data_IF_558301503897
#
_entry.id   IF_558301503897
#
_cell.length_a   1.000
_cell.length_b   1.000
_cell.length_c   1.000
_cell.angle_alpha   90.00
_cell.angle_beta   90.00
_cell.angle_gamma   90.00
#
_symmetry.space_group_name_H-M   'P 1'
#
loop_
_entity.id
_entity.type
_entity.pdbx_description
1 polymer ?
#
# COMPACT_ATOMS: atom_id res chain seq x y z
N UNK A 1 7.00 21.99 46.39
CA UNK A 1 8.27 21.20 46.14
C UNK A 1 7.73 20.62 44.80
N UNK A 2 7.20 20.50 43.44
CA UNK A 2 6.90 20.15 42.96
C UNK A 2 8.14 19.17 42.07
N UNK A 3 8.43 17.92 41.97
CA UNK A 3 9.14 17.35 41.43
C UNK A 3 8.69 17.05 39.94
N UNK A 4 9.30 17.91 39.20
CA UNK A 4 9.16 17.57 37.58
C UNK A 4 9.90 16.15 37.46
N UNK A 5 9.55 15.66 37.20
CA UNK A 5 10.13 13.68 36.68
C UNK A 5 10.61 14.43 35.07
N UNK A 6 11.94 14.79 34.97
CA UNK A 6 11.76 15.01 33.56
C UNK A 6 12.38 13.18 32.63
N UNK A 7 11.40 12.81 32.97
CA UNK A 7 11.67 11.66 31.66
C UNK A 7 12.58 11.64 30.57
N UNK A 8 13.71 11.69 30.27
CA UNK A 8 14.66 12.01 29.28
C UNK A 8 14.23 10.97 28.56
N UNK A 9 13.45 10.45 27.05
CA UNK A 9 13.55 9.68 26.74
C UNK A 9 14.53 9.41 25.57
N UNK A 10 15.55 8.17 25.88
CA UNK A 10 17.13 7.91 24.96
C UNK A 10 16.60 7.05 24.00
N UNK A 11 16.38 6.68 23.03
CA UNK A 11 16.23 5.89 21.95
C UNK A 11 17.93 5.82 21.09
N UNK A 12 18.23 4.65 21.55
CA UNK A 12 19.58 4.01 21.03
C UNK A 12 19.04 2.81 19.93
N UNK A 13 19.12 3.32 18.20
CA UNK A 13 18.45 2.26 17.39
C UNK A 13 19.84 1.85 16.81
N UNK A 14 20.16 0.53 17.49
CA UNK A 14 21.51 -0.52 16.78
C UNK A 14 21.00 -0.99 15.39
N UNK A 15 20.96 -0.70 14.25
CA UNK A 15 20.52 -1.44 13.44
C UNK A 15 21.76 -2.35 12.56
N UNK A 16 21.75 -3.51 13.28
CA UNK A 16 23.20 -4.47 12.54
C UNK A 16 22.46 -4.79 10.86
N UNK A 17 21.93 -4.12 9.70
CA UNK A 17 21.94 -5.03 8.79
C UNK A 17 22.81 -5.22 7.98
N UNK A 18 23.60 -6.48 8.21
CA UNK A 18 24.19 -7.51 6.52
C UNK A 18 23.60 -7.66 5.85
N UNK A 19 24.22 -6.34 4.83
CA UNK A 19 23.34 -6.61 3.66
C UNK A 19 24.71 -7.64 2.46
N UNK A 20 24.64 -9.03 2.14
CA UNK A 20 25.68 -9.20 0.90
C UNK A 20 25.75 -8.64 0.06
N UNK A 21 26.87 -7.72 -0.77
CA UNK A 21 26.42 -7.39 -1.53
C UNK A 21 26.88 -8.68 -3.15
N UNK A 22 26.26 -8.76 -3.81
CA UNK A 22 26.44 -9.69 -5.08
C UNK A 22 25.78 -8.93 -6.35
N UNK A 23 26.37 -9.47 -7.85
CA UNK A 23 27.08 -9.02 -8.81
C UNK A 23 25.20 -8.41 -9.62
N UNK A 24 25.19 -7.31 -9.74
CA UNK A 24 24.09 -6.55 -10.76
C UNK A 24 23.56 -7.19 -12.36
N UNK A 25 24.85 -7.44 -12.51
CA UNK A 25 24.19 -8.42 -14.07
C UNK A 25 23.49 -9.75 -14.28
N UNK A 26 23.24 -10.54 -12.82
CA UNK A 26 22.45 -12.11 -12.97
C UNK A 26 21.23 -11.03 -11.84
N UNK A 27 19.87 -12.17 -11.89
CA UNK A 27 18.93 -12.23 -11.22
C UNK A 27 19.82 -13.08 -9.98
N UNK A 28 20.74 -12.81 -8.95
CA UNK A 28 20.87 -12.89 -8.16
C UNK A 28 20.01 -13.35 -6.91
N UNK A 29 19.88 -14.12 -6.17
CA UNK A 29 18.94 -14.18 -4.62
C UNK A 29 19.15 -12.99 -3.62
N UNK A 30 18.70 -11.90 -3.59
CA UNK A 30 19.06 -11.69 -2.13
C UNK A 30 18.82 -11.96 -1.22
N UNK A 31 19.46 -12.06 0.13
CA UNK A 31 18.94 -12.24 1.32
C UNK A 31 19.47 -11.44 2.42
N UNK A 32 18.30 -11.44 3.02
CA UNK A 32 18.79 -10.04 4.16
C UNK A 32 18.61 -10.97 5.75
N UNK A 33 18.82 -10.78 6.71
CA UNK A 33 18.84 -10.92 7.94
C UNK A 33 19.30 -9.88 8.95
N UNK A 34 18.19 -9.64 9.76
CA UNK A 34 18.04 -8.57 10.42
C UNK A 34 17.56 -9.44 12.06
N UNK A 35 18.63 -9.06 13.66
CA UNK A 35 18.10 -9.18 14.41
C UNK A 35 17.93 -8.23 15.43
N UNK A 36 16.86 -7.67 16.31
CA UNK A 36 16.47 -6.25 16.70
C UNK A 36 15.55 -6.54 18.39
N UNK A 37 15.61 -5.85 18.75
CA UNK A 37 14.42 -5.41 19.70
C UNK A 37 14.18 -4.09 19.95
N UNK A 38 12.83 -4.53 20.49
CA UNK A 38 12.26 -2.47 21.48
C UNK A 38 12.09 -3.18 22.72
N UNK A 39 12.53 -2.40 23.66
CA UNK A 39 12.57 -1.42 24.95
C UNK A 39 11.35 -0.63 25.06
N UNK A 40 9.92 -0.98 25.61
CA UNK A 40 9.11 -0.03 25.65
C UNK A 40 8.80 -0.30 27.38
N UNK A 41 8.76 1.28 28.19
CA UNK A 41 8.47 1.63 29.80
C UNK A 41 6.82 1.75 29.38
N UNK A 42 5.65 2.25 28.47
CA UNK A 42 4.50 2.60 28.02
C UNK A 42 4.07 1.46 27.65
N UNK A 43 2.66 0.97 28.15
CA UNK A 43 1.30 -0.12 27.55
C UNK A 43 1.65 0.07 25.38
N UNK A 44 1.79 0.67 25.33
CA UNK A 44 1.72 0.72 23.74
C UNK A 44 3.64 1.29 22.76
N UNK A 45 3.88 0.70 21.86
CA UNK A 45 4.72 1.12 20.89
C UNK A 45 4.22 2.45 20.33
N UNK A 46 5.51 3.26 20.15
CA UNK A 46 5.03 4.68 19.81
C UNK A 46 4.56 4.43 18.09
N UNK A 47 4.05 5.21 17.65
CA UNK A 47 3.43 5.25 16.53
C UNK A 47 4.68 5.51 15.39
N UNK A 48 5.59 6.13 15.53
CA UNK A 48 6.78 6.73 14.44
C UNK A 48 7.25 4.94 14.33
N UNK A 49 7.55 3.98 15.40
CA UNK A 49 7.91 2.68 15.57
C UNK A 49 7.44 1.80 14.73
N UNK A 50 6.28 2.23 14.51
CA UNK A 50 5.39 1.14 13.80
C UNK A 50 4.28 1.51 12.61
N UNK A 51 4.38 2.39 11.97
CA UNK A 51 3.96 2.92 11.12
C UNK A 51 5.28 2.42 9.65
N UNK A 52 4.37 1.95 8.68
CA UNK A 52 5.07 1.31 7.63
C UNK A 52 6.02 0.14 7.90
N UNK A 53 5.55 -0.59 9.07
CA UNK A 53 6.57 -1.97 9.12
C UNK A 53 5.41 -2.78 9.13
N UNK A 54 4.48 -2.59 8.11
CA UNK A 54 3.29 -3.77 7.37
C UNK A 54 2.83 -4.97 8.86
N UNK A 55 2.13 -3.98 9.64
CA UNK A 55 2.40 -5.03 11.07
C UNK A 55 2.98 -6.02 11.58
N UNK A 56 4.84 -5.59 11.37
CA UNK A 56 5.31 -6.48 11.90
C UNK A 56 6.14 -5.81 13.17
N UNK A 57 5.91 -4.98 13.58
CA UNK A 57 5.91 -4.35 14.88
C UNK A 57 5.13 -4.39 15.87
N UNK A 58 4.85 -4.97 17.19
CA UNK A 58 3.92 -5.22 17.72
C UNK A 58 3.57 -3.68 18.49
N UNK A 59 1.87 -4.24 18.65
CA UNK A 59 1.22 -2.27 19.15
C UNK A 59 1.56 -2.37 20.92
N UNK A 60 2.40 -3.01 21.43
CA UNK A 60 2.00 -3.58 23.09
C UNK A 60 3.26 -4.05 23.53
N UNK A 61 3.84 -4.15 24.81
CA UNK A 61 5.11 -4.75 25.06
C UNK A 61 6.35 -4.92 24.77
N UNK A 62 7.51 -4.91 25.11
CA UNK A 62 8.73 -4.62 24.42
C UNK A 62 9.05 -6.37 24.10
N UNK A 63 9.81 -6.12 23.11
CA UNK A 63 9.81 -7.43 22.11
C UNK A 63 11.40 -7.71 21.46
N UNK A 64 11.86 -8.76 21.55
CA UNK A 64 12.80 -9.46 20.29
C UNK A 64 12.39 -9.41 19.02
N UNK A 65 13.34 -9.31 17.81
CA UNK A 65 12.62 -9.71 16.69
C UNK A 65 14.16 -10.36 15.53
N UNK A 66 13.57 -11.57 15.22
CA UNK A 66 14.22 -12.10 14.37
C UNK A 66 13.82 -12.12 12.39
N UNK A 67 14.45 -11.55 11.67
CA UNK A 67 13.87 -11.07 10.66
C UNK A 67 14.73 -11.50 9.60
N UNK A 68 14.31 -12.49 8.54
CA UNK A 68 14.93 -13.28 7.17
C UNK A 68 14.04 -12.68 6.39
N UNK A 69 14.70 -12.70 5.32
CA UNK A 69 14.40 -12.55 3.90
C UNK A 69 15.37 -13.09 2.94
N UNK A 70 14.50 -13.79 1.19
CA UNK A 70 15.23 -14.30 0.15
C UNK A 70 14.23 -13.69 -0.79
N UNK A 71 14.95 -12.37 -2.09
CA UNK A 71 14.28 -12.09 -2.59
C UNK A 71 14.97 -12.02 -3.89
N UNK A 72 13.86 -12.76 -5.30
CA UNK A 72 14.98 -12.38 -6.64
C UNK A 72 14.15 -11.61 -7.00
N UNK A 73 14.64 -10.67 -7.64
CA UNK A 73 14.28 -9.63 -9.06
C UNK A 73 14.31 -9.87 -10.18
N UNK A 74 13.74 -9.08 -11.26
CA UNK A 74 13.81 -9.53 -12.32
C UNK A 74 15.18 -8.41 -12.79
N UNK A 75 15.38 -9.02 -13.85
CA UNK A 75 17.07 -8.54 -14.25
C UNK A 75 17.02 -7.74 -14.89
N UNK A 76 18.02 -6.74 -14.42
CA UNK A 76 18.06 -4.88 -14.34
C UNK A 76 18.88 -5.34 -15.88
N UNK A 77 17.93 -4.45 -16.53
CA UNK A 77 18.38 -4.61 -18.27
C UNK A 77 19.06 -3.08 -18.54
N UNK A 78 20.49 -2.79 -18.65
CA UNK A 78 20.69 -1.29 -18.95
C UNK A 78 20.21 -1.10 -19.99
N UNK A 79 20.02 0.31 -20.28
CA UNK A 79 19.20 1.01 -21.77
C UNK A 79 19.94 0.62 -23.08
N UNK A 80 21.36 0.20 -23.04
CA UNK A 80 22.00 0.11 -23.81
C UNK A 80 21.78 -1.52 -24.50
N UNK A 81 21.17 -2.30 -24.07
CA UNK A 81 21.44 -3.97 -24.93
C UNK A 81 19.93 -4.09 -25.86
N UNK A 82 19.85 -4.11 -27.12
CA UNK A 82 19.44 -3.74 -28.16
C UNK A 82 17.91 -4.49 -27.64
N UNK A 83 16.64 -4.60 -28.51
CA UNK A 83 15.22 -4.75 -28.31
C UNK A 83 15.18 -6.08 -28.79
N UNK A 84 15.73 -7.16 -28.55
CA UNK A 84 15.61 -8.35 -29.00
C UNK A 84 15.53 -9.58 -27.70
N UNK A 85 16.15 -9.71 -26.61
CA UNK A 85 15.84 -10.99 -26.20
C UNK A 85 14.87 -10.83 -24.68
N UNK A 86 13.89 -11.42 -24.90
CA UNK A 86 13.37 -11.81 -23.13
C UNK A 86 12.46 -10.79 -23.35
N UNK A 87 11.01 -11.22 -23.39
CA UNK A 87 9.91 -10.22 -22.77
C UNK A 87 9.09 -10.42 -21.68
N UNK A 88 9.84 -11.99 -21.13
CA UNK A 88 9.85 -13.01 -19.86
C UNK A 88 10.29 -12.97 -19.20
N UNK A 89 10.08 -12.97 -17.62
CA UNK A 89 11.10 -12.68 -16.68
C UNK A 89 10.20 -12.92 -15.56
N UNK A 90 11.02 -13.65 -14.41
CA UNK A 90 9.98 -14.21 -13.08
C UNK A 90 11.16 -13.83 -11.80
N UNK A 91 10.18 -13.94 -10.42
CA UNK A 91 10.96 -13.20 -9.48
C UNK A 91 9.93 -13.87 -8.47
N UNK A 92 10.21 -13.80 -6.89
CA UNK A 92 9.62 -14.26 -6.11
C UNK A 92 9.93 -13.69 -5.12
N UNK A 93 9.32 -13.43 -4.00
CA UNK A 93 9.98 -13.08 -2.45
C UNK A 93 9.70 -13.61 -1.21
N UNK A 94 10.45 -14.01 -0.40
CA UNK A 94 10.17 -14.22 1.03
C UNK A 94 10.63 -13.40 2.02
N UNK A 95 10.01 -12.89 2.84
CA UNK A 95 9.96 -12.46 4.56
C UNK A 95 9.35 -12.58 5.47
N UNK A 96 10.16 -13.36 6.32
CA UNK A 96 9.40 -14.20 7.63
C UNK A 96 10.00 -13.05 8.84
N UNK A 97 8.80 -12.72 9.86
CA UNK A 97 9.19 -12.13 11.05
C UNK A 97 8.86 -13.08 12.12
N UNK A 98 9.75 -12.92 13.03
CA UNK A 98 9.81 -13.71 14.34
C UNK A 98 9.60 -12.77 15.44
N UNK A 99 8.60 -12.61 16.15
CA UNK A 99 8.88 -11.76 17.69
C UNK A 99 8.65 -12.05 18.57
N UNK A 100 9.36 -12.05 19.54
CA UNK A 100 9.90 -12.87 21.07
C UNK A 100 9.51 -11.80 22.00
N UNK A 101 8.92 -12.35 23.22
CA UNK A 101 8.39 -11.56 24.51
C UNK A 101 7.04 -11.08 24.11
N UNK A 102 6.49 -11.26 22.88
CA UNK A 102 4.93 -10.69 23.28
C UNK A 102 3.61 -12.14 22.68
N UNK A 103 3.21 -12.41 23.38
CA UNK A 103 2.28 -13.57 23.91
C UNK A 103 1.53 -13.58 21.98
N UNK A 104 1.64 -15.00 21.68
CA UNK A 104 1.01 -14.57 20.12
C UNK A 104 -0.67 -14.69 20.26
N UNK A 105 -1.18 -14.47 19.46
CA UNK A 105 -3.01 -14.36 19.30
C UNK A 105 -3.07 -13.90 17.99
N UNK A 106 -4.37 -14.46 17.95
CA UNK A 106 -5.18 -14.57 16.21
C UNK A 106 -5.08 -13.80 15.23
N UNK A 107 -4.18 -11.94 16.07
CA UNK A 107 -3.85 -10.74 15.55
C UNK A 107 -2.74 -10.93 15.63
N UNK A 108 -1.69 -11.43 16.20
CA UNK A 108 -0.65 -11.31 16.18
C UNK A 108 0.37 -12.87 16.09
N UNK A 109 0.29 -13.76 14.84
CA UNK A 109 0.84 -14.71 14.91
C UNK A 109 2.20 -15.20 15.28
N UNK A 110 2.76 -16.26 15.54
CA UNK A 110 3.88 -16.28 16.30
C UNK A 110 5.51 -16.19 15.22
N UNK A 111 4.91 -16.24 13.81
CA UNK A 111 5.74 -15.98 12.54
C UNK A 111 4.66 -14.89 11.85
N UNK A 112 5.09 -13.76 11.25
CA UNK A 112 4.78 -13.19 10.16
C UNK A 112 5.33 -13.34 9.00
N UNK A 113 4.75 -13.31 7.82
CA UNK A 113 4.99 -13.20 6.37
C UNK A 113 4.71 -12.64 5.70
N UNK A 114 5.03 -11.23 5.97
CA UNK A 114 4.82 -9.87 5.06
C UNK A 114 4.83 -9.89 3.34
N UNK A 115 6.09 -10.75 3.56
CA UNK A 115 6.53 -11.21 1.39
C UNK A 115 6.49 -12.78 1.57
N UNK A 116 5.55 -13.15 1.06
CA UNK A 116 5.50 -14.84 0.51
C UNK A 116 4.55 -14.70 -1.02
N UNK A 117 5.41 -14.53 -1.91
CA UNK A 117 4.52 -14.24 -3.23
C UNK A 117 5.78 -14.82 -4.35
N UNK A 118 5.04 -15.25 -5.38
CA UNK A 118 5.64 -15.09 -6.87
C UNK A 118 5.24 -14.08 -7.73
N UNK A 119 6.15 -13.85 -8.51
CA UNK A 119 5.94 -13.00 -9.88
C UNK A 119 6.35 -13.25 -11.06
N UNK A 120 5.65 -13.11 -12.20
CA UNK A 120 5.92 -13.10 -13.94
C UNK A 120 6.04 -11.80 -13.87
N UNK A 121 6.77 -11.48 -15.14
CA UNK A 121 6.51 -10.04 -16.02
C UNK A 121 6.62 -9.93 -17.26
N UNK A 122 5.75 -9.82 -17.69
CA UNK A 122 5.47 -9.90 -19.87
C UNK A 122 5.60 -8.92 -20.11
N UNK A 123 6.75 -8.42 -20.39
CA UNK A 123 6.74 -6.69 -21.36
C UNK A 123 6.55 -5.71 -20.24
N UNK A 124 5.72 -4.97 -20.82
CA UNK A 124 5.30 -3.94 -19.05
C UNK A 124 4.40 -4.45 -18.29
N UNK A 125 3.72 -5.65 -18.30
CA UNK A 125 2.74 -5.98 -17.61
C UNK A 125 3.65 -6.95 -16.62
N UNK A 126 3.16 -6.94 -15.49
CA UNK A 126 3.45 -8.20 -14.14
C UNK A 126 2.19 -8.58 -13.59
N UNK A 127 2.01 -9.97 -13.48
CA UNK A 127 1.51 -10.95 -12.72
C UNK A 127 2.28 -11.13 -11.30
N UNK A 128 1.43 -10.74 -9.93
CA UNK A 128 1.99 -12.07 -9.28
C UNK A 128 0.99 -12.54 -8.35
N UNK A 129 1.28 -13.51 -7.53
CA UNK A 129 0.20 -14.02 -6.32
C UNK A 129 1.09 -14.16 -4.83
N UNK A 130 0.36 -13.62 -3.78
CA UNK A 130 0.92 -14.29 -2.66
C UNK A 130 0.76 -12.53 -1.61
N UNK A 131 1.66 -13.11 -0.69
CA UNK A 131 1.06 -11.40 0.41
C UNK A 131 2.46 -10.90 -0.14
N UNK A 132 2.44 -9.71 -0.27
CA UNK A 132 3.21 -8.54 -0.64
C UNK A 132 3.04 -7.28 -0.45
N UNK A 133 4.46 -7.11 0.28
CA UNK A 133 4.65 -5.56 1.30
C UNK A 133 4.30 -4.79 -0.21
N UNK A 134 3.61 -3.68 0.17
CA UNK A 134 3.02 -2.57 -1.25
C UNK A 134 2.78 -1.14 -0.75
N UNK A 135 2.67 -0.25 -1.32
CA UNK A 135 1.98 0.90 -1.49
C UNK A 135 1.11 1.10 -2.38
N UNK A 136 0.21 1.82 -2.82
CA UNK A 136 -0.44 2.27 -3.64
C UNK A 136 -1.44 3.81 -3.43
N UNK A 137 -0.97 4.67 -4.93
CA UNK A 137 -1.18 5.89 -4.34
C UNK A 137 -0.12 7.12 -4.83
N UNK A 138 -0.08 8.20 -4.93
CA UNK A 138 0.77 9.29 -5.07
C UNK A 138 1.08 9.96 -4.23
N UNK A 139 2.49 9.81 -3.60
CA UNK A 139 2.84 10.56 -2.10
C UNK A 139 4.61 10.37 -2.51
N UNK A 140 4.90 10.67 -0.92
CA UNK A 140 6.39 10.12 -0.41
C UNK A 140 6.02 9.00 -0.10
N UNK A 141 7.11 7.33 -0.50
CA UNK A 141 6.50 6.41 0.35
C UNK A 141 7.35 6.12 1.52
N UNK A 142 8.40 7.10 1.83
CA UNK A 142 9.92 6.54 2.88
C UNK A 142 9.53 6.97 4.20
N UNK A 143 9.24 8.41 3.91
CA UNK A 143 8.92 9.30 5.17
C UNK A 143 7.34 9.25 5.42
N UNK A 144 7.05 9.03 4.70
CA UNK A 144 4.84 9.02 5.07
C UNK A 144 4.24 9.13 6.37
N UNK A 145 3.66 9.27 6.81
CA UNK A 145 2.54 8.31 7.84
C UNK A 145 2.10 6.98 7.60
N UNK A 146 1.48 7.34 6.04
CA UNK A 146 0.92 6.36 5.33
C UNK A 146 -0.10 6.89 4.20
N UNK A 147 -0.53 6.24 3.29
CA UNK A 147 -1.58 6.88 2.48
C UNK A 147 -2.68 6.05 2.96
N UNK A 148 -3.06 7.09 2.66
CA UNK A 148 -5.25 6.77 3.15
C UNK A 148 -6.01 6.08 2.97
N UNK A 149 -5.55 5.08 1.53
CA UNK A 149 -6.29 4.13 0.57
C UNK A 149 -5.72 2.97 1.00
N UNK A 150 -4.29 2.91 0.75
CA UNK A 150 -3.66 1.77 0.60
C UNK A 150 -1.47 1.98 1.29
N UNK A 151 -1.73 1.72 2.39
CA UNK A 151 -0.05 2.20 2.94
C UNK A 151 0.58 0.89 3.82
N UNK A 152 1.64 1.36 4.20
CA UNK A 152 2.22 -0.16 4.46
C UNK A 152 2.28 -0.27 6.08
N UNK A 153 0.96 0.41 6.53
CA UNK A 153 0.57 0.18 8.23
C UNK A 153 -0.33 -0.89 8.35
N UNK A 154 -0.12 -2.19 7.93
CA UNK A 154 -1.20 -3.06 8.35
C UNK A 154 -0.37 -4.59 7.60
N UNK A 155 -0.45 -5.58 8.08
CA UNK A 155 -0.31 -7.19 7.11
C UNK A 155 -0.69 -7.48 6.11
N UNK A 156 0.38 -7.56 5.01
CA UNK A 156 -0.08 -8.12 3.55
C UNK A 156 -1.11 -9.14 3.80
N UNK A 157 -1.87 -9.33 3.15
CA UNK A 157 -2.91 -10.32 3.04
C UNK A 157 -2.67 -11.26 1.47
N UNK A 158 -3.23 -12.68 1.09
CA UNK A 158 -2.79 -13.27 -0.30
C UNK A 158 -3.94 -12.77 -1.13
N UNK A 159 -3.35 -11.97 -2.47
CA UNK A 159 -3.86 -11.58 -3.45
C UNK A 159 -3.25 -12.13 -4.68
N UNK A 160 -3.76 -12.09 -6.13
CA UNK A 160 -3.60 -11.86 -7.24
C UNK A 160 -3.61 -10.29 -7.67
N UNK A 161 -2.69 -10.28 -8.60
CA UNK A 161 -2.49 -8.96 -8.99
C UNK A 161 -1.74 -8.97 -10.28
N UNK A 162 -2.84 -8.38 -11.28
CA UNK A 162 -2.11 -7.99 -12.63
C UNK A 162 -1.90 -6.55 -12.82
N UNK A 163 -0.56 -6.18 -13.09
CA UNK A 163 -0.47 -4.23 -12.88
C UNK A 163 1.01 -3.76 -14.35
N UNK A 164 1.10 -2.95 -14.11
CA UNK A 164 1.81 -2.31 -14.47
C UNK A 164 2.94 -1.80 -13.56
N UNK A 165 4.52 -2.40 -13.36
CA UNK A 165 4.88 -2.02 -12.09
C UNK A 165 5.31 -0.59 -12.08
N UNK A 166 6.03 0.38 -13.24
CA UNK A 166 5.71 1.53 -13.33
C UNK A 166 5.14 2.00 -14.22
N UNK A 167 4.62 3.30 -14.49
CA UNK A 167 4.49 4.36 -15.67
C UNK A 167 5.14 3.84 -17.32
N UNK A 168 3.72 3.48 -18.02
CA UNK A 168 4.31 2.80 -19.55
C UNK A 168 3.85 3.94 -20.26
N UNK A 169 4.72 4.47 -21.16
CA UNK A 169 4.53 5.89 -21.65
C UNK A 169 4.12 4.99 -22.79
N UNK A 170 2.63 6.35 -23.71
CA UNK A 170 1.02 6.13 -24.45
C UNK A 170 2.36 6.25 -25.53
N UNK A 171 2.74 5.37 -26.96
CA UNK A 171 3.56 5.61 -28.02
C UNK A 171 2.94 6.60 -28.62
N UNK A 172 1.88 6.73 -28.77
CA UNK A 172 0.97 7.69 -30.04
C UNK A 172 1.17 9.49 -29.44
N UNK A 173 1.66 9.27 -28.35
CA UNK A 173 1.88 10.83 -27.41
C UNK A 173 3.26 11.09 -27.35
N UNK A 174 4.39 10.54 -27.87
CA UNK A 174 5.42 10.72 -27.48
C UNK A 174 6.35 10.81 -26.58
N UNK A 175 5.53 10.08 -25.61
CA UNK A 175 6.01 9.95 -24.42
C UNK A 175 5.45 11.01 -23.51
N UNK A 176 4.43 12.41 -23.73
CA UNK A 176 3.64 13.13 -23.20
C UNK A 176 2.80 12.86 -21.99
N UNK A 177 2.24 11.28 -22.25
CA UNK A 177 1.35 11.01 -21.33
C UNK A 177 1.57 9.18 -21.28
N UNK A 178 2.11 8.89 -19.92
CA UNK A 178 2.24 7.70 -18.98
C UNK A 178 1.28 6.92 -17.89
N UNK A 179 0.86 6.24 -18.40
CA UNK A 179 -0.23 5.25 -17.54
C UNK A 179 0.46 4.19 -16.48
N UNK A 180 -0.32 4.18 -15.39
CA UNK A 180 -0.06 2.92 -14.16
C UNK A 180 -1.89 2.52 -14.04
N UNK A 181 -1.07 1.46 -14.04
CA UNK A 181 -3.08 0.27 -14.23
C UNK A 181 -2.76 -0.86 -13.20
N UNK A 182 -3.49 -1.71 -12.50
CA UNK A 182 -3.81 -2.46 -11.99
C UNK A 182 -5.33 -3.09 -11.69
N UNK A 183 -4.87 -4.29 -11.28
CA UNK A 183 -6.62 -4.76 -10.79
C UNK A 183 -5.95 -6.08 -10.31
N UNK A 184 -6.75 -6.27 -8.98
CA UNK A 184 -6.09 -7.47 -8.27
C UNK A 184 -8.23 -7.72 -7.56
N UNK A 185 -7.63 -9.30 -6.98
CA UNK A 185 -8.46 -10.08 -6.33
C UNK A 185 -7.42 -10.24 -4.66
N UNK A 186 -8.20 -10.42 -3.71
CA UNK A 186 -7.54 -10.65 -2.81
C UNK A 186 -8.71 -11.40 -1.70
N UNK A 187 -7.65 -12.17 -0.63
CA UNK A 187 -8.44 -12.99 0.56
C UNK A 187 -8.27 -12.42 1.80
N UNK A 188 -9.28 -11.34 2.22
CA UNK A 188 -8.84 -10.64 3.39
C UNK A 188 -8.43 -11.57 4.66
N UNK A 189 -7.65 -12.29 5.13
CA UNK A 189 -7.12 -12.83 6.33
C UNK A 189 -7.74 -12.06 7.95
N UNK A 190 -8.29 -12.98 9.01
CA UNK A 190 -8.47 -12.18 9.88
C UNK A 190 -9.61 -11.02 10.19
N UNK A 191 -10.92 -10.79 9.35
CA UNK A 191 -11.70 -9.95 8.98
C UNK A 191 -12.84 -10.55 9.72
N UNK A 192 -13.37 -9.19 10.37
CA UNK A 192 -14.82 -9.83 11.57
C UNK A 192 -15.87 -10.15 10.36
N UNK A 193 -15.75 -9.83 9.30
CA UNK A 193 -16.82 -10.56 8.12
C UNK A 193 -15.93 -11.81 7.35
N UNK A 194 -15.99 -13.04 8.09
CA UNK A 194 -15.52 -14.66 7.80
C UNK A 194 -15.51 -14.96 6.38
N UNK A 195 -14.13 -15.11 5.88
CA UNK A 195 -14.51 -15.24 3.98
C UNK A 195 -14.52 -14.36 3.22
N UNK A 196 -14.39 -13.29 3.41
CA UNK A 196 -14.42 -11.83 2.80
C UNK A 196 -13.23 -11.64 1.78
N UNK A 197 -13.59 -11.32 0.81
CA UNK A 197 -12.68 -11.08 -0.66
C UNK A 197 -12.38 -9.27 -0.68
N UNK A 198 -10.89 -9.12 -1.42
CA UNK A 198 -10.79 -7.81 -1.41
C UNK A 198 -11.45 -7.67 -3.42
N UNK A 199 -11.82 -6.83 -3.96
CA UNK A 199 -11.72 -6.21 -5.18
C UNK A 199 -10.53 -5.00 -5.34
N UNK A 200 -9.88 -4.92 -6.02
CA UNK A 200 -9.03 -3.60 -6.08
C UNK A 200 -8.43 -3.08 -7.67
N UNK A 201 -8.93 -2.42 -7.98
CA UNK A 201 -8.02 -1.58 -9.33
C UNK A 201 -7.72 0.24 -9.13
N UNK A 202 -6.79 -0.29 -9.64
CA UNK A 202 -6.41 1.86 -9.72
C UNK A 202 -5.36 2.27 -11.33
N UNK A 203 -5.90 3.13 -11.59
CA UNK A 203 -6.00 4.13 -12.83
C UNK A 203 -4.96 5.18 -12.43
N UNK A 204 -3.69 5.46 -12.56
CA UNK A 204 -2.96 6.70 -12.89
C UNK A 204 -2.24 7.01 -13.93
N UNK A 205 -2.35 8.60 -14.13
CA UNK A 205 -2.09 9.50 -15.00
C UNK A 205 -0.79 9.71 -14.91
N UNK A 206 0.20 10.09 -15.49
CA UNK A 206 1.48 11.00 -15.77
C UNK A 206 1.28 12.05 -16.85
N UNK A 207 1.37 12.86 -16.52
CA UNK A 207 1.56 14.38 -17.88
C UNK A 207 3.19 14.52 -17.57
N UNK A 208 3.65 14.51 -18.83
CA UNK A 208 4.96 15.32 -18.67
C UNK A 208 6.37 14.80 -19.19
N UNK A 209 7.11 14.88 -19.99
CA UNK A 209 8.13 14.54 -20.77
C UNK A 209 8.74 14.35 -20.18
N UNK A 210 10.15 13.06 -20.51
CA UNK A 210 11.28 13.45 -19.41
C UNK A 210 12.38 14.21 -19.10
N UNK A 211 12.31 15.27 -20.35
CA UNK A 211 13.23 16.43 -19.81
C UNK A 211 12.16 17.90 -19.53
N UNK A 212 11.08 17.68 -19.27
CA UNK A 212 10.54 18.66 -18.47
C UNK A 212 10.81 18.74 -17.13
N UNK A 213 10.39 20.25 -16.90
CA UNK A 213 10.87 20.08 -15.31
C UNK A 213 9.50 19.99 -14.16
N UNK A 214 8.54 19.99 -14.79
CA UNK A 214 7.34 19.92 -14.24
C UNK A 214 6.34 18.89 -14.59
N UNK A 215 6.17 18.14 -13.42
CA UNK A 215 5.19 16.51 -14.06
C UNK A 215 3.77 16.73 -13.47
N UNK A 216 3.00 16.43 -14.29
CA UNK A 216 1.37 16.36 -12.84
C UNK A 216 1.15 14.76 -13.17
N UNK A 217 0.62 14.07 -12.03
CA UNK A 217 0.48 12.69 -11.97
C UNK A 217 -1.15 12.93 -11.40
N UNK A 218 -1.77 12.24 -11.73
CA UNK A 218 -3.76 12.59 -11.25
C UNK A 218 -3.98 10.66 -11.63
N UNK A 219 -5.01 10.63 -10.28
CA UNK A 219 -5.90 9.04 -10.85
C UNK A 219 -6.57 8.66 -9.81
N UNK A 220 -7.05 7.39 -9.98
CA UNK A 220 -7.56 7.02 -8.82
C UNK A 220 -7.74 5.18 -8.22
N UNK A 221 -7.55 5.33 -6.63
CA UNK A 221 -7.50 3.87 -6.27
C UNK A 221 -8.46 3.39 -5.73
N UNK A 222 -9.37 2.27 -6.13
CA UNK A 222 -10.44 1.69 -5.47
C UNK A 222 -10.76 0.57 -4.93
N UNK A 223 -11.05 -0.13 -3.88
CA UNK A 223 -11.10 -0.63 -3.30
C UNK A 223 -12.64 -1.66 -2.89
N UNK A 224 -12.84 -2.33 -2.99
CA UNK A 224 -14.13 -3.29 -2.49
C UNK A 224 -14.20 -4.41 -1.71
N UNK A 225 -14.82 -4.44 -0.29
CA UNK A 225 -14.60 -5.45 0.14
C UNK A 225 -16.21 -6.18 0.21
N UNK A 226 -15.67 -7.30 -0.14
CA UNK A 226 -17.02 -8.03 -0.33
C UNK A 226 -17.19 -9.46 -0.15
N UNK A 227 -18.31 -9.96 -0.22
CA UNK A 227 -18.79 -11.81 0.42
C UNK A 227 -18.64 -11.72 2.00
N UNK A 228 -18.35 -13.08 2.00
CA UNK A 228 -18.19 -13.56 3.45
C UNK A 228 -19.30 -13.68 4.43
N UNK A 229 -19.15 -13.99 5.67
CA UNK A 229 -20.48 -14.65 6.29
C UNK A 229 -19.87 -13.49 7.70
N UNK A 230 -20.68 -13.00 8.14
CA UNK A 230 -20.88 -12.72 9.57
C UNK A 230 -22.12 -12.97 10.72
N UNK A 231 -21.92 -13.55 11.48
CA UNK A 231 -23.12 -14.20 12.09
C UNK A 231 -23.69 -12.97 13.18
N UNK A 232 -23.00 -11.86 13.30
CA UNK A 232 -23.78 -10.83 14.06
C UNK A 232 -24.65 -10.07 13.14
N UNK A 233 -24.61 -10.63 11.65
CA UNK A 233 -25.61 -10.02 10.36
C UNK A 233 -26.56 -10.68 10.32
N UNK A 234 -26.91 -12.51 11.18
CA UNK A 234 -28.13 -12.96 10.88
C UNK A 234 -28.96 -12.13 11.60
N UNK A 235 -30.22 -11.97 11.02
CA UNK A 235 -31.45 -11.49 11.22
C UNK A 235 -31.67 -9.79 11.37
N UNK A 236 -30.40 -9.35 10.21
CA UNK A 236 -30.24 -7.85 10.12
C UNK A 236 -30.89 -7.49 8.70
N UNK A 237 -30.80 -6.16 8.12
CA UNK A 237 -31.48 -5.95 6.96
C UNK A 237 -30.18 -5.65 6.36
N UNK A 238 -29.00 -5.89 6.80
CA UNK A 238 -27.38 -5.62 5.85
C UNK A 238 -27.41 -7.13 5.68
N UNK A 239 -28.09 -7.89 5.49
CA UNK A 239 -27.45 -9.74 4.97
C UNK A 239 -28.48 -10.63 4.72
N UNK A 240 -28.59 -11.86 3.80
CA UNK A 240 -29.04 -12.78 3.87
C UNK A 240 -28.81 -14.12 5.02
N UNK A 241 -29.09 -14.19 5.87
CA UNK A 241 -29.12 -15.33 7.04
C UNK A 241 -26.84 -15.11 7.05
N UNK A 242 -26.76 -13.74 7.34
CA UNK A 242 -25.65 -13.40 7.84
C UNK A 242 -24.80 -13.44 6.79
N UNK A 243 -25.51 -13.35 5.80
CA UNK A 243 -24.27 -14.09 4.53
C UNK A 243 -24.19 -13.15 3.32
N UNK A 244 -22.73 -12.46 3.06
CA UNK A 244 -22.73 -11.29 1.64
C UNK A 244 -23.04 -11.94 0.56
N UNK A 245 -23.07 -11.09 -0.88
CA UNK A 245 -23.10 -11.66 -1.78
C UNK A 245 -22.48 -11.92 -2.22
N UNK A 246 -21.82 -12.86 -3.30
CA UNK A 246 -20.64 -13.67 -3.65
C UNK A 246 -21.13 -14.12 -5.20
N UNK A 247 -22.01 -13.89 -5.65
CA UNK A 247 -22.29 -14.64 -7.58
C UNK A 247 -21.36 -13.72 -8.13
N UNK A 248 -21.22 -14.45 -9.73
CA UNK A 248 -20.30 -13.35 -10.40
C UNK A 248 -20.79 -12.32 -11.06
N UNK A 249 -22.60 -12.34 -10.80
CA UNK A 249 -23.23 -11.19 -11.11
C UNK A 249 -22.94 -10.00 -10.43
N UNK A 250 -22.37 -10.12 -8.61
CA UNK A 250 -22.76 -9.56 -8.12
C UNK A 250 -20.83 -8.97 -7.86
N UNK A 251 -20.00 -9.70 -8.32
CA UNK A 251 -18.63 -9.10 -8.99
C UNK A 251 -18.80 -8.47 -10.37
N UNK A 252 -19.64 -8.59 -10.91
CA UNK A 252 -19.76 -7.40 -12.09
C UNK A 252 -19.86 -6.30 -11.51
N UNK A 253 -21.17 -6.46 -10.68
CA UNK A 253 -21.83 -5.00 -9.97
C UNK A 253 -20.82 -4.10 -9.36
N UNK A 254 -19.84 -5.14 -8.55
CA UNK A 254 -19.00 -4.60 -7.67
C UNK A 254 -17.80 -3.53 -8.41
N UNK A 255 -17.82 -4.47 -9.38
CA UNK A 255 -16.35 -4.00 -10.32
C UNK A 255 -16.45 -2.80 -10.96
N UNK A 256 -17.84 -2.71 -11.53
CA UNK A 256 -18.39 -1.62 -12.65
C UNK A 256 -18.74 -0.38 -11.38
N UNK A 257 -19.30 -0.60 -10.30
CA UNK A 257 -19.92 0.47 -9.31
C UNK A 257 -21.46 1.01 -9.77
N UNK A 258 -22.02 -0.03 -10.51
CA UNK A 258 -23.36 0.17 -10.77
C UNK A 258 -24.31 -1.12 -9.55
N UNK A 259 -25.21 -0.31 -9.65
CA UNK A 259 -26.10 -0.97 -8.59
C UNK A 259 -26.63 -2.07 -9.06
N UNK A 260 -27.29 -3.14 -8.39
CA UNK A 260 -27.05 -4.40 -9.31
C UNK A 260 -28.82 -4.48 -9.68
N UNK A 261 -29.15 -5.58 -10.35
CA UNK A 261 -30.21 -5.19 -11.67
C UNK A 261 -31.94 -5.26 -10.60
N UNK A 262 -31.94 -5.83 -9.33
CA UNK A 262 -33.22 -6.03 -8.69
C UNK A 262 -32.83 -5.06 -7.04
N UNK A 263 -34.06 -4.83 -6.55
CA UNK A 263 -33.54 -3.63 -5.40
C UNK A 263 -32.96 -5.06 -4.18
N UNK A 264 -34.14 -6.26 -4.12
CA UNK A 264 -33.76 -7.30 -3.22
C UNK A 264 -33.93 -8.87 -3.80
N UNK A 265 -33.41 -9.88 -3.45
CA UNK A 265 -33.38 -11.06 -4.10
C UNK A 265 -33.22 -12.05 -2.66
N UNK A 266 -32.78 -13.39 -3.54
CA UNK A 266 -32.40 -14.39 -2.07
C UNK A 266 -31.17 -13.76 -1.66
N UNK A 267 -30.47 -13.35 -2.69
CA UNK A 267 -29.00 -13.20 -2.18
C UNK A 267 -28.54 -11.99 -1.76
N UNK A 268 -29.05 -11.04 -1.74
CA UNK A 268 -29.29 -10.10 -1.24
C UNK A 268 -30.27 -9.09 -0.30
N UNK A 269 -29.79 -8.10 0.08
CA UNK A 269 -31.03 -7.57 0.84
C UNK A 269 -31.43 -6.42 0.52
N UNK A 270 -32.30 -5.75 0.60
CA UNK A 270 -32.88 -3.52 0.38
C UNK A 270 -31.52 -2.89 0.12
N UNK A 271 -30.68 -2.97 1.54
CA UNK A 271 -29.47 -2.32 1.60
C UNK A 271 -28.53 -2.19 0.54
N UNK A 272 -27.92 -3.76 -0.18
CA UNK A 272 -27.22 -4.02 -1.17
C UNK A 272 -27.98 -3.51 -2.45
N UNK A 273 -29.04 -3.50 -2.94
CA UNK A 273 -29.79 -3.19 -3.64
C UNK A 273 -29.76 -1.56 -3.96
N UNK A 274 -29.95 -0.83 -2.96
CA UNK A 274 -30.47 0.54 -3.09
C UNK A 274 -28.60 0.96 -3.14
N UNK A 275 -27.62 0.73 -2.02
CA UNK A 275 -26.17 0.86 -1.72
C UNK A 275 -25.31 0.49 -2.55
N UNK A 276 -25.31 -0.35 -3.46
CA UNK A 276 -24.17 -1.06 -4.21
C UNK A 276 -23.84 -2.60 -3.45
N UNK A 277 -23.26 -3.32 -4.00
CA UNK A 277 -22.87 -4.46 -3.54
C UNK A 277 -21.44 -3.91 -2.72
N UNK A 278 -21.03 -4.75 -1.64
CA UNK A 278 -20.07 -4.64 -0.67
C UNK A 278 -19.54 -3.10 -0.36
N UNK A 279 -18.53 -2.62 0.63
CA UNK A 279 -17.57 -1.61 0.71
C UNK A 279 -17.10 -1.22 0.19
N UNK A 280 -17.06 0.13 -0.41
CA UNK A 280 -16.56 0.63 -1.44
C UNK A 280 -15.81 1.88 -0.70
N UNK A 281 -14.41 1.47 -0.99
CA UNK A 281 -13.07 2.56 -0.64
C UNK A 281 -12.50 3.25 -1.77
N UNK A 282 -11.74 4.45 -1.14
CA UNK A 282 -10.98 4.68 -2.19
C UNK A 282 -10.33 6.33 -1.91
N UNK A 283 -9.39 6.85 -3.05
CA UNK A 283 -9.21 8.20 -3.23
C UNK A 283 -8.91 8.27 -4.58
N UNK A 284 -8.70 9.82 -4.82
CA UNK A 284 -8.32 10.47 -6.14
C UNK A 284 -6.93 11.08 -5.56
N UNK A 285 -5.80 10.66 -6.05
CA UNK A 285 -4.59 11.01 -5.90
C UNK A 285 -4.13 11.83 -6.78
N UNK A 286 -3.16 13.44 -6.48
CA UNK A 286 -2.75 14.28 -7.51
C UNK A 286 -1.56 14.40 -7.08
N UNK A 287 -0.52 14.57 -7.90
CA UNK A 287 1.06 14.78 -7.31
C UNK A 287 1.67 15.82 -8.35
N UNK A 288 2.37 16.76 -8.15
CA UNK A 288 2.93 17.99 -9.20
C UNK A 288 4.50 17.91 -8.68
N UNK A 289 4.75 17.65 -9.56
CA UNK A 289 6.52 17.16 -9.20
C UNK A 289 7.20 18.45 -10.38
N UNK A 290 8.25 19.21 -9.25
CA UNK A 290 9.24 19.84 -9.96
C UNK A 290 10.82 19.24 -10.08
N UNK A 291 11.75 18.94 -10.94
CA UNK A 291 13.01 18.84 -10.70
C UNK A 291 13.46 20.32 -11.18
N UNK A 292 14.29 20.53 -9.87
CA UNK A 292 15.52 21.69 -10.60
C UNK A 292 16.88 20.62 -10.76
N UNK A 293 17.73 21.53 -11.08
CA UNK A 293 19.20 21.37 -10.88
C UNK A 293 19.82 20.15 -10.19
N UNK A 294 19.37 20.67 -8.07
CA UNK A 294 19.64 19.95 -7.87
C UNK A 294 19.10 19.36 -6.14
N UNK A 295 17.56 19.98 -6.64
CA UNK A 295 16.21 19.77 -5.77
C UNK A 295 15.41 19.12 -6.69
N UNK A 296 14.33 18.53 -5.90
CA UNK A 296 13.55 17.71 -6.20
C UNK A 296 11.69 18.07 -5.65
N UNK A 297 11.40 18.59 -6.00
CA UNK A 297 9.51 18.94 -5.23
C UNK A 297 8.78 17.89 -5.52
N UNK A 298 8.43 17.59 -4.57
CA UNK A 298 6.59 16.80 -4.68
C UNK A 298 5.41 17.18 -4.10
N UNK A 299 4.84 18.09 -4.34
CA UNK A 299 3.71 18.25 -3.86
C UNK A 299 2.33 17.20 -4.06
N UNK A 300 1.39 17.43 -2.99
CA UNK A 300 0.79 15.52 -3.42
C UNK A 300 -0.42 16.11 -2.29
N UNK A 301 -1.79 15.65 -2.69
CA UNK A 301 -2.79 15.43 -2.28
C UNK A 301 -4.27 14.18 -2.37
N UNK A 302 -4.09 13.52 -1.65
CA UNK A 302 -5.03 12.23 -1.29
C UNK A 302 -6.20 12.32 -1.19
N UNK A 303 -7.48 12.60 -1.43
CA UNK A 303 -8.69 12.74 -1.57
C UNK A 303 -9.57 11.92 -1.51
N UNK A 304 -9.67 10.88 -0.30
CA UNK A 304 -10.55 9.92 0.59
C UNK A 304 -12.12 10.09 -0.01
N UNK A 305 -12.62 8.95 -0.51
CA UNK A 305 -13.90 8.62 -0.88
C UNK A 305 -14.61 7.11 -0.17
N UNK A 306 -15.69 7.49 0.35
CA UNK A 306 -16.37 6.10 0.92
C UNK A 306 -17.52 6.55 0.05
N UNK A 307 -18.26 7.18 -0.40
CA UNK A 307 -19.55 7.08 -1.24
C UNK A 307 -19.81 8.05 -1.90
N UNK A 308 -20.55 8.12 -2.96
CA UNK A 308 -21.08 8.98 -3.78
C UNK A 308 -20.76 10.90 -3.42
N UNK A 309 -20.72 11.12 -1.98
CA UNK A 309 -20.39 12.56 -1.77
C UNK A 309 -19.18 12.79 -1.92
N UNK A 310 -18.30 12.01 -1.38
CA UNK A 310 -16.75 12.01 -1.97
C UNK A 310 -16.43 11.96 -3.18
N UNK A 311 -16.69 11.04 -4.18
CA UNK A 311 -16.71 11.05 -5.05
C UNK A 311 -17.04 12.28 -6.26
N UNK A 312 -18.14 13.26 -5.52
CA UNK A 312 -18.37 14.45 -5.92
C UNK A 312 -17.78 15.49 -5.38
N UNK A 313 -16.34 15.10 -4.46
CA UNK A 313 -15.08 16.30 -3.42
C UNK A 313 -16.44 17.23 -2.95
N UNK A 314 -17.10 16.40 -2.26
CA UNK A 314 -17.97 17.30 -1.34
C UNK A 314 -17.55 17.29 0.31
N UNK A 315 -16.20 16.35 0.68
CA UNK A 315 -15.83 16.49 1.68
C UNK A 315 -14.32 16.90 1.60
N UNK A 316 -13.85 17.68 0.95
CA UNK A 316 -13.09 18.66 0.41
C UNK A 316 -12.97 19.56 1.60
N UNK A 317 -11.74 20.09 2.31
CA UNK A 317 -10.69 19.47 2.01
C UNK A 317 -9.89 18.06 2.82
N UNK A 318 -10.87 17.25 2.86
CA UNK A 318 -10.51 15.97 3.65
C UNK A 318 -9.15 14.94 2.80
N UNK A 319 -8.59 14.37 3.35
CA UNK A 319 -7.36 13.55 2.89
C UNK A 319 -6.29 13.86 3.49
N UNK A 320 -5.17 12.91 2.82
CA UNK A 320 -3.43 13.45 2.72
C UNK A 320 -3.34 14.22 2.02
N UNK A 321 -2.74 15.78 2.47
CA UNK A 321 -1.55 16.69 1.68
C UNK A 321 -0.45 16.70 2.31
N UNK A 322 0.42 16.57 1.43
CA UNK A 322 2.06 16.59 1.41
C UNK A 322 3.11 17.08 0.81
N UNK A 323 4.01 17.60 1.35
CA UNK A 323 5.26 18.44 0.06
C UNK A 323 6.52 17.46 0.43
N UNK A 324 7.34 17.01 -0.26
CA UNK A 324 8.41 16.55 -0.02
C UNK A 324 9.37 17.52 -0.76
N UNK A 325 10.54 17.39 -0.13
CA UNK A 325 12.00 18.03 -0.61
C UNK A 325 13.00 16.88 -0.88
N UNK A 326 13.48 16.86 -2.11
CA UNK A 326 14.53 16.36 -1.93
C UNK A 326 15.57 16.50 -2.39
N UNK A 327 17.32 16.21 -1.81
CA UNK A 327 18.39 17.23 -2.02
C UNK A 327 18.82 16.31 -3.30
N UNK A 328 19.40 16.76 -4.37
CA UNK A 328 19.75 16.51 -5.28
C UNK A 328 21.42 16.49 -5.06
N UNK A 329 22.06 17.54 -4.04
CA UNK A 329 23.50 17.86 -4.29
C UNK A 329 24.04 16.64 -4.04
N UNK A 330 25.55 16.71 -5.04
CA UNK A 330 26.17 15.38 -4.72
C UNK A 330 27.81 16.02 -3.50
N UNK A 331 28.14 17.09 -3.45
CA UNK A 331 28.98 17.44 -2.74
C UNK A 331 28.85 17.02 -1.22
N UNK A 332 30.34 16.30 -0.66
CA UNK A 332 30.90 16.11 0.72
C UNK A 332 30.26 16.81 1.60
N UNK A 333 29.18 17.37 2.37
CA UNK A 333 29.23 17.48 3.62
C UNK A 333 29.25 16.52 4.78
N UNK A 334 30.15 17.20 5.82
CA UNK A 334 29.49 16.18 7.18
C UNK A 334 27.98 15.88 7.67
N UNK A 335 27.16 17.15 7.40
CA UNK A 335 26.04 17.19 7.89
C UNK A 335 25.12 17.15 6.13
N UNK A 336 24.11 16.55 6.05
CA UNK A 336 23.55 16.71 4.38
C UNK A 336 22.09 16.16 4.97
N UNK A 337 20.86 16.73 4.84
CA UNK A 337 19.69 17.29 4.58
C UNK A 337 19.62 15.73 3.40
N UNK A 338 18.73 14.91 2.76
CA UNK A 338 18.51 13.82 1.94
C UNK A 338 17.26 14.30 1.82
N UNK A 339 16.20 14.41 2.45
CA UNK A 339 14.66 14.09 2.20
C UNK A 339 13.97 15.05 3.62
N UNK A 340 13.11 15.76 2.84
CA UNK A 340 12.18 16.49 4.28
C UNK A 340 10.99 16.14 3.59
N UNK A 341 9.80 15.92 4.42
CA UNK A 341 8.52 15.53 3.98
C UNK A 341 7.69 16.46 5.01
N UNK A 342 6.87 16.90 5.25
CA UNK A 342 5.54 17.61 5.56
C UNK A 342 4.47 17.13 4.95
N UNK A 343 3.69 16.61 5.79
CA UNK A 343 2.06 16.14 5.51
C UNK A 343 1.20 16.49 6.73
N UNK A 344 -0.06 16.56 5.91
CA UNK A 344 -1.66 16.78 7.06
C UNK A 344 -2.25 15.63 6.47
N UNK A 345 -2.94 15.19 7.38
CA UNK A 345 -3.91 14.45 7.39
C UNK A 345 -5.49 14.92 8.17
N UNK A 346 -6.77 15.63 7.00
CA UNK A 346 -7.69 15.34 7.91
C UNK A 346 -8.73 14.53 6.86
N UNK A 347 -9.70 14.01 8.16
CA UNK A 347 -10.46 13.15 7.66
C UNK A 347 -12.03 13.35 8.61
N UNK A 348 -12.14 14.38 8.63
CA UNK A 348 -13.33 15.33 9.81
C UNK A 348 -14.88 15.29 9.15
N UNK A 349 -14.79 16.04 7.57
CA UNK A 349 -15.79 16.69 7.14
C UNK A 349 -16.24 14.94 6.28
N UNK A 350 -17.52 14.50 6.82
CA UNK A 350 -17.85 12.87 6.52
C UNK A 350 -18.79 13.23 5.19
N UNK A 351 -18.89 14.54 4.78
CA UNK A 351 -19.94 15.28 3.66
C UNK A 351 -21.16 14.29 3.38
N UNK A 352 -21.90 14.53 4.81
CA UNK A 352 -23.50 14.20 5.28
C UNK A 352 -23.63 14.64 5.89
#
# INVERSE_FOLDING_TARGET
>A
MRLLYRSGIFFFLVIHSVTGQQNPLSPATRHTVEVGGLTATPAHTPFWLRTNQYGTVPPRGSFGTVRAGAHRDYRVRPDSIGKGTGRFDWGFGLFAVANVGVLPSANNPAVLLPDAYAKVKFGWLELYGGNRREVTGLGDTTLTSGFVAWSGNALPFPKIQLHTPDFVPLGFTKGLLALRAGYAHGWLANSYVRGSYLHQKYLYGRLGKPAWKVRFYAGLNHQVQWGGRADYLVNTILSVDGSLPTSFRDYVSLVTGRYPGDIQNDRFTGFDGENRIGNHVGSYDFALEWRGRTSNWLFYHQHLYEDASGLAFRNLPDGLTGLRFLNGQTADAAFRVQRVVLEWVNTTNQSG
#
